data_IF_932990688759
#
_entry.id   IF_932990688759
#
_cell.length_a   1.000
_cell.length_b   1.000
_cell.length_c   1.000
_cell.angle_alpha   90.00
_cell.angle_beta   90.00
_cell.angle_gamma   90.00
#
_symmetry.space_group_name_H-M   'P 1'
#
loop_
_entity.id
_entity.type
_entity.pdbx_description
1 polymer ?
#
# COMPACT_ATOMS: atom_id res chain seq x y z
N UNK A 1 -20.22 -7.35 -2.67
CA UNK A 1 -19.37 -7.55 -4.00
C UNK A 1 -19.81 -6.19 -4.90
N UNK A 2 -19.14 -5.15 -4.89
CA UNK A 2 -19.85 -4.31 -6.15
C UNK A 2 -18.65 -4.79 -6.70
N UNK A 3 -19.18 -4.89 -8.05
CA UNK A 3 -18.10 -4.58 -9.68
C UNK A 3 -17.99 -3.50 -9.79
N UNK A 4 -16.75 -3.30 -9.68
CA UNK A 4 -16.21 -1.74 -10.54
C UNK A 4 -16.41 -1.57 -11.66
N UNK A 5 -16.77 -2.34 -12.43
CA UNK A 5 -17.82 -1.92 -13.56
C UNK A 5 -18.49 -1.32 -13.50
N UNK A 6 -19.80 -0.61 -12.47
CA UNK A 6 -20.62 0.36 -12.72
C UNK A 6 -20.14 1.54 -12.47
N UNK A 7 -18.84 1.94 -12.41
CA UNK A 7 -18.32 3.45 -12.32
C UNK A 7 -17.48 4.25 -13.92
N UNK A 8 -17.69 2.95 -14.68
CA UNK A 8 -16.84 3.46 -16.01
C UNK A 8 -18.15 3.72 -16.51
N UNK A 9 -18.87 4.49 -16.64
CA UNK A 9 -20.22 5.75 -17.17
C UNK A 9 -20.03 6.87 -16.71
N UNK A 10 -19.08 7.51 -16.59
CA UNK A 10 -18.70 9.12 -16.46
C UNK A 10 -17.99 9.32 -17.92
N UNK A 11 -18.73 10.04 -17.95
CA UNK A 11 -19.23 10.71 -19.34
C UNK A 11 -18.07 11.93 -19.44
N UNK A 12 -17.10 11.65 -20.60
CA UNK A 12 -16.21 13.19 -21.10
C UNK A 12 -16.94 14.22 -20.82
N UNK A 13 -16.89 14.87 -19.48
CA UNK A 13 -17.56 16.30 -19.33
C UNK A 13 -15.85 16.63 -18.95
N UNK A 14 -15.54 18.20 -19.12
CA UNK A 14 -14.62 18.76 -18.26
C UNK A 14 -14.91 19.26 -17.18
N UNK A 15 -15.43 18.66 -16.59
CA UNK A 15 -15.46 19.13 -14.81
C UNK A 15 -14.68 18.59 -14.04
N UNK A 16 -13.57 18.41 -13.86
CA UNK A 16 -12.67 17.90 -12.56
C UNK A 16 -12.82 17.81 -11.54
N UNK A 17 -14.13 17.36 -11.03
CA UNK A 17 -14.60 17.33 -10.00
C UNK A 17 -14.38 15.88 -9.46
N UNK A 18 -13.47 15.57 -8.46
CA UNK A 18 -13.43 14.33 -7.64
C UNK A 18 -14.64 13.84 -7.01
N UNK A 19 -15.22 12.34 -7.27
CA UNK A 19 -16.39 11.39 -7.25
C UNK A 19 -15.75 11.25 -5.74
N UNK A 20 -16.34 11.95 -4.91
CA UNK A 20 -15.83 11.39 -3.60
C UNK A 20 -17.08 10.31 -3.11
N UNK A 21 -17.05 9.39 -2.75
CA UNK A 21 -18.13 8.43 -2.30
C UNK A 21 -18.36 8.53 -0.69
N UNK A 22 -19.03 8.96 -0.09
CA UNK A 22 -19.08 8.16 1.30
C UNK A 22 -19.43 6.90 1.83
N UNK A 23 -18.35 5.94 2.05
CA UNK A 23 -18.67 4.78 2.50
C UNK A 23 -19.20 4.16 4.05
N UNK A 24 -20.21 3.79 4.13
CA UNK A 24 -20.29 3.65 5.55
C UNK A 24 -19.43 2.08 5.99
N UNK A 25 -19.51 1.97 7.03
CA UNK A 25 -18.74 0.56 7.79
C UNK A 25 -20.71 -0.35 8.03
N UNK A 26 -20.86 -1.30 7.12
CA UNK A 26 -21.91 -1.58 7.35
C UNK A 26 -22.49 -2.74 8.01
N UNK A 27 -20.71 -3.24 8.53
CA UNK A 27 -21.00 -4.65 8.97
C UNK A 27 -20.92 -4.40 10.81
N UNK A 28 -21.04 -3.57 11.34
CA UNK A 28 -20.57 -3.18 13.06
C UNK A 28 -22.11 -2.72 13.10
N UNK A 29 -23.33 -2.67 13.33
CA UNK A 29 -24.64 -2.56 14.31
C UNK A 29 -25.19 -3.42 15.26
N UNK A 30 -24.05 -3.35 16.68
CA UNK A 30 -24.53 -3.42 17.87
C UNK A 30 -25.56 -3.08 18.02
N UNK A 31 -26.73 -3.82 19.04
CA UNK A 31 -27.80 -3.32 19.60
C UNK A 31 -27.50 -1.82 20.00
N UNK A 32 -28.28 -1.09 20.09
CA UNK A 32 -27.88 0.62 20.17
C UNK A 32 -27.68 0.62 21.98
N UNK A 33 -28.12 -0.55 23.04
CA UNK A 33 -27.93 -0.49 24.29
C UNK A 33 -26.36 -1.08 24.09
N UNK A 34 -25.66 -2.37 24.09
CA UNK A 34 -24.57 -3.18 24.01
C UNK A 34 -23.52 -1.95 23.62
N UNK A 35 -23.52 -1.01 22.74
CA UNK A 35 -23.03 -0.34 21.58
C UNK A 35 -22.80 1.05 22.81
N UNK A 36 -23.68 1.72 23.38
CA UNK A 36 -23.78 2.44 24.67
C UNK A 36 -23.14 2.43 25.69
N UNK A 37 -22.96 1.14 26.04
CA UNK A 37 -22.35 0.37 27.70
C UNK A 37 -20.66 0.27 27.03
N UNK A 38 -20.62 -0.15 26.00
CA UNK A 38 -19.01 -0.43 25.18
C UNK A 38 -18.70 1.18 25.39
N UNK A 39 -18.95 2.10 24.50
CA UNK A 39 -19.04 3.41 24.76
C UNK A 39 -18.67 4.00 26.14
N UNK A 40 -19.27 3.87 26.91
CA UNK A 40 -19.25 4.09 28.20
C UNK A 40 -17.83 3.79 28.15
N UNK A 41 -17.76 2.92 28.51
CA UNK A 41 -16.23 1.82 29.17
C UNK A 41 -15.47 2.51 28.64
N UNK A 42 -15.24 2.79 27.04
CA UNK A 42 -14.08 3.12 26.61
C UNK A 42 -14.26 4.76 26.60
N UNK A 43 -14.91 5.23 26.82
CA UNK A 43 -15.02 6.83 27.27
C UNK A 43 -14.28 7.46 28.94
N UNK A 44 -14.01 6.22 30.08
CA UNK A 44 -13.81 6.15 30.97
C UNK A 44 -12.63 5.76 31.02
N UNK A 45 -11.72 4.86 30.21
CA UNK A 45 -10.59 4.48 29.63
C UNK A 45 -9.99 6.07 28.89
N UNK A 46 -10.56 6.21 28.12
CA UNK A 46 -9.80 7.35 27.22
C UNK A 46 -9.51 8.72 28.01
N UNK A 47 -10.37 8.76 28.89
CA UNK A 47 -10.51 10.00 29.98
C UNK A 47 -9.60 9.40 31.12
N UNK A 48 -9.03 8.41 31.46
CA UNK A 48 -8.04 7.86 31.77
C UNK A 48 -6.43 7.85 31.44
N UNK A 49 -6.76 8.05 30.28
CA UNK A 49 -5.01 7.69 29.48
C UNK A 49 -4.64 9.10 29.88
N UNK A 50 -3.07 8.67 30.06
CA UNK A 50 -2.15 9.43 30.20
C UNK A 50 -1.67 10.11 28.42
N UNK A 51 -1.85 11.45 28.86
CA UNK A 51 -1.14 12.74 27.74
C UNK A 51 0.22 12.29 26.97
N UNK A 52 0.70 11.19 27.89
CA UNK A 52 2.44 10.83 27.02
C UNK A 52 2.34 9.54 27.40
N UNK A 53 2.96 8.75 26.20
CA UNK A 53 3.34 7.36 25.83
C UNK A 53 4.32 7.22 26.75
N UNK A 54 5.39 8.02 27.79
CA UNK A 54 6.26 7.77 28.78
C UNK A 54 5.61 7.54 30.33
N UNK A 55 4.60 7.40 29.92
CA UNK A 55 4.10 7.48 31.33
C UNK A 55 4.14 5.44 31.81
N UNK A 56 4.67 4.68 32.62
CA UNK A 56 4.42 3.23 33.01
C UNK A 56 3.47 2.85 33.09
N UNK A 57 2.77 1.71 31.90
CA UNK A 57 1.12 1.01 31.71
C UNK A 57 0.79 1.92 30.91
N UNK A 58 0.51 2.67 30.05
CA UNK A 58 0.12 3.70 29.18
C UNK A 58 -0.12 2.57 28.16
N UNK A 59 0.96 2.26 27.67
CA UNK A 59 0.52 1.10 26.80
C UNK A 59 -0.31 -0.21 26.81
N UNK A 60 -0.10 -0.40 28.07
CA UNK A 60 -1.36 -1.63 28.27
C UNK A 60 -2.44 -0.71 28.25
N UNK A 61 -2.88 -0.16 28.94
CA UNK A 61 -4.43 0.65 29.48
C UNK A 61 -4.57 1.18 27.56
N UNK A 62 -3.76 1.62 26.92
CA UNK A 62 -4.28 1.78 25.03
C UNK A 62 -4.86 0.57 24.51
N UNK A 63 -3.78 -0.65 24.59
CA UNK A 63 -4.18 -2.09 24.13
C UNK A 63 -5.37 -2.72 24.65
N UNK A 64 -5.70 -2.45 25.89
CA UNK A 64 -6.96 -2.89 26.24
C UNK A 64 -8.53 -2.03 25.88
N UNK A 65 -8.00 -0.31 25.94
CA UNK A 65 -9.29 0.22 24.92
C UNK A 65 -9.41 -0.73 23.50
N UNK A 66 -8.25 -0.68 22.66
CA UNK A 66 -8.41 -0.98 21.34
C UNK A 66 -8.92 -2.09 20.70
N UNK A 67 -8.73 -3.17 21.90
CA UNK A 67 -9.25 -4.53 21.98
C UNK A 67 -11.02 -4.28 22.35
N UNK A 68 -11.62 -3.38 23.08
CA UNK A 68 -12.97 -3.31 23.33
C UNK A 68 -12.89 -2.07 21.56
N UNK A 69 -12.66 -1.24 21.31
CA UNK A 69 -12.58 -0.68 19.92
C UNK A 69 -12.43 -1.39 19.12
N UNK A 70 -11.73 -2.74 18.68
CA UNK A 70 -12.27 -2.97 17.54
C UNK A 70 -13.46 -4.18 17.14
N UNK A 71 -14.32 -4.50 18.39
CA UNK A 71 -16.05 -4.89 17.47
C UNK A 71 -16.31 -3.88 17.59
N UNK A 72 -16.43 -2.55 18.14
CA UNK A 72 -17.50 -1.20 17.77
C UNK A 72 -17.44 -0.25 17.19
N UNK A 73 -18.38 -0.08 15.97
CA UNK A 73 -18.31 1.34 15.65
C UNK A 73 -17.20 2.12 16.03
N UNK A 74 -16.65 3.16 15.22
CA UNK A 74 -15.80 3.37 15.61
C UNK A 74 -16.62 4.98 16.09
N UNK A 75 -16.08 6.24 17.21
CA UNK A 75 -16.92 7.38 17.25
C UNK A 75 -16.17 8.42 16.64
N UNK A 76 -17.08 9.21 16.33
CA UNK A 76 -16.52 10.35 15.47
C UNK A 76 -15.38 11.25 15.80
N UNK A 77 -14.80 11.49 14.71
CA UNK A 77 -14.54 11.61 13.73
C UNK A 77 -13.74 10.81 12.64
N UNK A 78 -13.78 9.42 13.77
CA UNK A 78 -13.25 8.26 12.72
C UNK A 78 -14.05 7.09 12.38
N UNK A 79 -15.76 7.47 12.51
CA UNK A 79 -16.73 6.86 12.53
C UNK A 79 -17.23 6.43 10.55
N UNK A 80 -16.65 7.75 10.40
CA UNK A 80 -16.80 7.66 8.42
C UNK A 80 -15.11 7.57 7.68
N UNK A 81 -15.51 7.19 6.45
CA UNK A 81 -14.06 7.61 5.75
C UNK A 81 -14.16 8.05 4.70
N UNK A 82 -13.09 8.69 3.90
CA UNK A 82 -13.43 9.60 2.55
C UNK A 82 -12.30 8.60 1.51
N UNK A 83 -12.89 8.23 -0.01
CA UNK A 83 -12.78 7.73 -0.58
C UNK A 83 -12.45 8.42 -1.97
N UNK A 84 -11.64 9.05 -2.57
CA UNK A 84 -11.30 9.80 -3.85
C UNK A 84 -10.51 8.96 -5.32
N UNK A 85 -11.15 9.13 -6.18
CA UNK A 85 -10.64 8.47 -7.62
C UNK A 85 -10.44 9.30 -8.36
N UNK A 86 -9.61 9.80 -8.72
CA UNK A 86 -9.13 10.68 -9.94
C UNK A 86 -8.14 9.61 -11.24
N UNK A 87 -8.85 9.96 -12.37
CA UNK A 87 -7.83 9.53 -13.15
C UNK A 87 -7.54 11.10 -13.72
N UNK A 88 -5.74 10.43 -13.88
CA UNK A 88 -4.75 11.32 -14.12
C UNK A 88 -3.59 10.78 -14.37
N UNK A 89 -2.92 12.15 -15.00
CA UNK A 89 -1.01 11.17 -14.73
C UNK A 89 -0.44 11.17 -13.41
N UNK A 90 -0.12 10.32 -12.81
CA UNK A 90 0.47 10.21 -11.70
C UNK A 90 1.89 11.89 -11.73
N UNK A 91 2.50 11.62 -12.27
CA UNK A 91 3.78 12.74 -13.02
C UNK A 91 3.19 13.96 -12.76
N UNK A 92 1.94 14.24 -12.39
CA UNK A 92 1.38 15.55 -11.92
C UNK A 92 0.41 15.91 -11.39
N UNK A 93 0.77 15.67 -9.69
CA UNK A 93 -0.52 15.45 -8.99
C UNK A 93 -0.49 17.05 -8.18
N UNK A 94 -0.92 17.81 -8.73
CA UNK A 94 -0.81 19.56 -8.54
C UNK A 94 -1.98 20.07 -7.89
N UNK A 95 -3.13 18.53 -8.20
CA UNK A 95 -4.51 18.89 -7.95
C UNK A 95 -4.95 18.47 -6.06
N UNK A 96 -3.52 17.54 -5.87
CA UNK A 96 -3.21 17.59 -4.25
C UNK A 96 -2.47 18.62 -3.55
N UNK A 97 -2.84 19.07 -2.29
CA UNK A 97 -2.05 19.88 -1.55
C UNK A 97 -0.70 19.36 -1.09
N UNK A 98 0.56 20.28 -1.09
CA UNK A 98 1.33 19.60 -0.39
C UNK A 98 1.32 19.27 1.19
N UNK A 99 1.99 18.34 1.46
CA UNK A 99 1.99 17.41 2.88
C UNK A 99 0.75 17.26 3.38
N UNK A 100 -0.22 17.01 2.51
CA UNK A 100 -1.94 16.68 3.03
C UNK A 100 -1.59 15.45 3.19
N UNK A 101 -0.86 14.41 2.41
CA UNK A 101 -0.71 12.73 2.48
C UNK A 101 0.00 12.27 3.67
N UNK A 102 -0.24 11.48 4.14
CA UNK A 102 0.38 10.72 5.49
C UNK A 102 0.87 9.41 5.06
N UNK A 103 0.68 8.57 3.89
CA UNK A 103 1.28 7.45 3.63
C UNK A 103 0.96 7.34 1.91
N UNK A 104 1.73 6.75 1.52
CA UNK A 104 1.55 6.20 -0.01
C UNK A 104 1.94 4.63 0.15
N UNK A 105 0.81 3.83 -0.38
CA UNK A 105 1.13 2.24 -0.81
C UNK A 105 0.68 2.44 -2.08
N UNK A 106 1.71 1.68 -2.89
CA UNK A 106 1.45 1.53 -4.67
C UNK A 106 2.57 0.29 -4.83
N UNK A 107 2.64 0.06 -6.06
CA UNK A 107 3.06 -1.07 -7.29
C UNK A 107 2.90 -0.27 -8.25
N UNK A 108 4.34 0.55 -8.80
CA UNK A 108 4.21 0.75 -10.02
C UNK A 108 4.43 -0.15 -11.41
N UNK A 109 3.85 0.20 -12.37
CA UNK A 109 4.46 -0.59 -13.72
C UNK A 109 5.73 -1.55 -13.28
N UNK A 110 6.01 -2.59 -13.93
CA UNK A 110 7.15 -2.82 -13.66
C UNK A 110 7.71 -3.27 -15.37
N UNK A 111 8.13 -2.08 -15.78
CA UNK A 111 8.77 -1.57 -16.93
C UNK A 111 7.81 -2.46 -18.31
N UNK A 112 8.87 -3.14 -18.86
CA UNK A 112 7.84 -3.82 -19.92
C UNK A 112 7.87 -5.62 -19.61
N UNK A 113 7.76 -5.67 -18.04
CA UNK A 113 7.45 -7.05 -17.81
C UNK A 113 5.91 -7.76 -18.05
N UNK A 114 4.97 -6.32 -18.63
CA UNK A 114 3.95 -6.73 -18.35
C UNK A 114 3.33 -5.82 -19.62
N UNK A 115 2.14 -5.99 -20.40
CA UNK A 115 1.76 -5.26 -21.57
C UNK A 115 0.46 -4.70 -20.77
N UNK A 116 0.13 -3.18 -21.11
CA UNK A 116 -0.86 -2.60 -20.79
C UNK A 116 -1.77 -2.46 -22.32
N UNK A 117 -2.84 -2.15 -21.63
CA UNK A 117 -3.42 -1.14 -22.77
C UNK A 117 -2.83 -0.18 -23.29
N UNK A 118 -2.37 -0.04 -24.91
CA UNK A 118 -1.57 0.67 -25.19
C UNK A 118 -2.13 2.09 -24.89
N UNK A 119 -1.55 3.34 -24.56
CA UNK A 119 -1.70 4.95 -24.68
C UNK A 119 -0.60 5.54 -24.38
N UNK A 120 -0.48 6.59 -24.97
CA UNK A 120 0.49 7.54 -25.11
C UNK A 120 1.03 7.95 -23.79
N UNK A 121 0.52 8.23 -22.93
CA UNK A 121 0.70 8.65 -21.45
C UNK A 121 0.99 7.45 -20.39
N UNK A 122 0.93 6.28 -20.95
CA UNK A 122 1.58 4.95 -19.99
C UNK A 122 2.64 4.94 -19.54
N UNK A 123 3.59 5.13 -18.67
CA UNK A 123 4.64 4.52 -18.31
C UNK A 123 5.10 2.83 -18.59
N UNK A 124 4.05 2.53 -18.90
CA UNK A 124 4.22 0.60 -18.97
C UNK A 124 4.51 0.67 -20.50
N UNK A 125 4.47 1.31 -21.37
CA UNK A 125 4.85 1.35 -22.72
C UNK A 125 6.69 1.85 -22.98
N UNK A 126 6.94 2.71 -21.97
CA UNK A 126 8.73 3.48 -21.95
C UNK A 126 9.68 1.73 -22.01
N UNK A 127 10.10 1.91 -23.58
CA UNK A 127 10.73 0.88 -24.01
C UNK A 127 12.38 0.78 -23.38
N UNK A 128 12.76 2.25 -23.38
CA UNK A 128 13.99 1.81 -22.63
C UNK A 128 14.29 2.47 -20.91
N UNK A 129 14.88 1.22 -20.47
CA UNK A 129 14.72 1.78 -19.23
C UNK A 129 15.05 2.85 -18.62
N UNK A 130 16.16 3.43 -18.65
CA UNK A 130 16.71 4.43 -18.31
C UNK A 130 15.91 5.54 -18.45
N UNK A 131 14.98 5.93 -19.11
CA UNK A 131 13.89 7.15 -19.75
C UNK A 131 12.93 6.15 -18.70
N UNK A 132 12.50 5.12 -18.67
CA UNK A 132 11.51 4.39 -17.64
C UNK A 132 11.45 5.25 -16.49
N UNK A 133 12.86 4.83 -15.96
CA UNK A 133 12.87 5.09 -14.23
C UNK A 133 12.90 6.79 -14.25
N UNK A 134 13.09 7.56 -15.35
CA UNK A 134 13.21 9.00 -15.21
C UNK A 134 11.65 9.23 -14.98
N UNK A 135 10.93 8.83 -15.90
CA UNK A 135 9.37 9.02 -15.86
C UNK A 135 8.77 8.84 -14.16
N UNK A 136 9.63 7.58 -13.60
CA UNK A 136 8.81 7.43 -12.38
C UNK A 136 9.68 8.53 -11.21
N UNK A 137 10.84 8.98 -11.64
CA UNK A 137 11.58 9.83 -10.65
C UNK A 137 10.37 11.23 -10.45
N UNK A 138 9.82 11.26 -11.53
CA UNK A 138 8.96 12.39 -11.63
C UNK A 138 7.57 11.97 -10.30
N UNK A 139 6.95 11.01 -10.47
CA UNK A 139 6.18 10.27 -10.15
C UNK A 139 6.40 10.69 -8.47
N UNK A 140 7.84 10.12 -7.91
CA UNK A 140 7.92 9.66 -6.82
C UNK A 140 8.30 11.66 -6.08
N UNK A 141 9.02 12.63 -6.63
CA UNK A 141 8.97 13.61 -6.97
C UNK A 141 7.53 14.46 -5.92
N UNK A 142 6.65 14.14 -7.01
CA UNK A 142 4.96 14.52 -6.05
C UNK A 142 4.31 14.03 -5.07
N UNK A 143 4.93 12.28 -5.46
CA UNK A 143 4.74 11.41 -3.81
C UNK A 143 4.94 12.41 -2.99
N UNK A 144 6.67 12.72 -2.83
CA UNK A 144 7.37 13.76 -1.72
C UNK A 144 7.06 14.97 -1.44
N UNK A 145 6.59 15.54 -2.73
CA UNK A 145 5.82 17.00 -2.59
C UNK A 145 4.26 16.27 -1.26
N UNK A 146 3.49 15.65 -1.94
CA UNK A 146 2.67 15.80 -1.21
C UNK A 146 2.46 14.89 0.40
N UNK A 147 3.36 14.29 0.54
CA UNK A 147 3.46 13.48 1.34
C UNK A 147 3.77 14.48 2.98
N UNK A 148 2.79 14.25 3.51
CA UNK A 148 3.18 15.05 5.34
C UNK A 148 4.59 15.15 5.65
N UNK A 149 5.37 15.67 6.64
CA UNK A 149 6.87 15.58 7.34
C UNK A 149 6.68 14.07 8.10
N UNK A 150 7.76 13.32 7.98
CA UNK A 150 7.77 12.13 8.60
C UNK A 150 6.63 11.10 8.06
N UNK A 151 5.94 11.62 6.62
CA UNK A 151 4.92 10.37 6.10
C UNK A 151 5.60 9.49 5.14
N UNK A 152 5.49 8.15 4.89
CA UNK A 152 6.12 7.15 4.21
C UNK A 152 5.57 6.79 2.81
N UNK A 153 6.56 6.06 1.81
CA UNK A 153 6.12 5.62 0.78
C UNK A 153 6.57 3.81 1.00
N UNK A 154 5.21 3.09 1.36
CA UNK A 154 5.21 1.63 0.71
C UNK A 154 5.28 1.46 -0.52
N UNK A 155 6.16 0.99 -1.41
CA UNK A 155 6.56 0.83 -2.79
C UNK A 155 6.71 -1.08 -2.75
N UNK A 156 5.52 -1.19 -3.35
CA UNK A 156 5.44 -2.89 -3.49
C UNK A 156 5.89 -3.32 -5.58
N UNK A 157 7.16 -4.08 -5.34
CA UNK A 157 8.08 -3.93 -6.71
C UNK A 157 9.17 -5.43 -6.65
N UNK A 158 8.72 -5.78 -7.67
CA UNK A 158 9.58 -7.21 -8.78
C UNK A 158 10.78 -6.32 -9.56
N UNK A 159 11.95 -7.60 -9.01
CA UNK A 159 12.44 -7.13 -10.18
C UNK A 159 12.44 -7.73 -11.65
N UNK A 160 12.71 -7.45 -12.70
CA UNK A 160 12.14 -7.43 -14.25
C UNK A 160 12.87 -8.98 -14.90
N UNK A 161 13.03 -9.95 -15.21
CA UNK A 161 13.80 -10.74 -15.80
C UNK A 161 13.19 -10.72 -16.99
N UNK A 162 14.55 -10.23 -17.82
CA UNK A 162 14.83 -10.08 -19.14
C UNK A 162 15.00 -11.40 -20.15
N UNK A 163 13.77 -11.96 -20.64
CA UNK A 163 14.19 -13.41 -21.10
C UNK A 163 15.20 -13.30 -22.47
N UNK A 164 15.71 -14.27 -22.67
CA UNK A 164 16.97 -14.49 -23.92
C UNK A 164 16.23 -14.42 -25.11
N UNK A 165 15.11 -14.50 -25.54
CA UNK A 165 14.62 -13.84 -26.64
C UNK A 165 14.20 -12.42 -27.29
N UNK A 166 14.58 -11.31 -25.67
CA UNK A 166 14.53 -9.85 -26.38
C UNK A 166 15.99 -9.47 -26.48
N UNK A 167 17.23 -9.95 -25.69
CA UNK A 167 18.31 -9.27 -25.43
C UNK A 167 19.35 -10.55 -25.81
N UNK A 168 19.13 -11.79 -26.30
CA UNK A 168 20.15 -12.58 -26.78
C UNK A 168 20.91 -13.62 -25.36
N UNK A 169 20.47 -13.05 -24.04
CA UNK A 169 20.66 -13.55 -22.67
C UNK A 169 19.98 -13.05 -21.73
N UNK A 170 19.67 -13.82 -20.89
CA UNK A 170 18.89 -13.95 -19.71
C UNK A 170 19.60 -12.85 -19.01
N UNK A 171 18.85 -11.85 -18.26
CA UNK A 171 19.61 -11.33 -16.85
C UNK A 171 18.08 -10.58 -16.63
N UNK A 172 18.90 -9.66 -15.13
CA UNK A 172 17.32 -9.38 -14.43
C UNK A 172 17.72 -7.71 -14.20
N UNK A 173 16.51 -6.75 -14.22
CA UNK A 173 16.97 -5.58 -14.26
C UNK A 173 16.75 -5.23 -12.47
N UNK A 174 17.47 -4.79 -11.95
CA UNK A 174 17.19 -4.66 -10.36
C UNK A 174 16.44 -3.62 -9.67
N UNK A 175 15.52 -3.58 -10.56
CA UNK A 175 14.06 -2.52 -10.16
C UNK A 175 14.05 -1.92 -8.74
N UNK A 176 13.74 -2.81 -7.67
CA UNK A 176 13.71 -2.54 -6.77
C UNK A 176 15.10 -1.20 -5.69
N UNK A 177 16.55 -1.59 -6.47
CA UNK A 177 17.53 -1.32 -6.13
C UNK A 177 17.40 -0.15 -7.05
N UNK A 178 17.20 0.26 -7.71
CA UNK A 178 17.23 1.36 -9.04
C UNK A 178 16.32 2.31 -8.10
N UNK A 179 14.86 2.30 -7.54
CA UNK A 179 13.78 3.00 -7.00
C UNK A 179 14.56 3.22 -6.63
N UNK A 180 15.05 2.60 -4.84
CA UNK A 180 15.86 3.07 -3.59
C UNK A 180 17.05 4.16 -4.34
N UNK A 181 18.16 3.95 -5.18
CA UNK A 181 18.54 4.86 -5.33
C UNK A 181 18.01 6.59 -6.06
N UNK A 182 17.00 5.86 -6.42
CA UNK A 182 16.48 7.27 -7.09
C UNK A 182 15.90 8.21 -6.28
N UNK A 183 15.10 7.39 -5.59
CA UNK A 183 14.12 8.20 -4.74
C UNK A 183 14.76 9.00 -3.44
N UNK A 184 16.56 8.58 -3.70
CA UNK A 184 17.28 9.47 -2.81
C UNK A 184 17.31 11.10 -3.36
N UNK A 185 17.49 10.52 -4.15
CA UNK A 185 18.12 11.72 -5.63
C UNK A 185 16.86 13.10 -4.88
N UNK A 186 15.72 12.50 -4.86
CA UNK A 186 14.30 13.34 -4.33
C UNK A 186 14.14 13.66 -3.06
N UNK A 187 14.97 13.31 -1.99
CA UNK A 187 14.80 14.23 -0.98
C UNK A 187 14.48 13.13 0.32
N UNK A 188 14.09 11.37 -0.14
CA UNK A 188 13.43 10.88 0.45
C UNK A 188 14.75 9.51 1.40
N UNK A 189 14.49 9.42 2.17
CA UNK A 189 15.37 8.39 3.08
C UNK A 189 14.58 6.86 2.98
N UNK A 190 15.76 6.39 2.52
CA UNK A 190 15.54 4.92 2.26
C UNK A 190 15.31 3.89 3.12
N UNK A 191 14.96 2.98 4.21
CA UNK A 191 14.45 1.91 5.27
C UNK A 191 14.81 1.24 4.46
N UNK A 192 14.64 -0.08 5.57
CA UNK A 192 15.43 -1.36 5.32
C UNK A 192 14.10 -1.92 4.29
N UNK A 193 14.08 -2.70 3.32
CA UNK A 193 13.10 -3.07 2.39
C UNK A 193 12.52 -4.40 3.37
N UNK A 194 11.35 -5.13 2.90
CA UNK A 194 10.85 -6.26 3.47
C UNK A 194 10.64 -7.13 2.11
N UNK A 195 11.46 -8.03 2.25
CA UNK A 195 10.96 -9.13 1.21
C UNK A 195 9.94 -10.07 1.81
N UNK A 196 8.70 -10.30 0.57
CA UNK A 196 7.52 -10.77 0.50
C UNK A 196 8.13 -11.67 -0.11
N UNK A 197 7.46 -13.06 0.49
CA UNK A 197 7.45 -14.24 -0.43
C UNK A 197 6.19 -14.69 -1.06
N UNK A 198 6.20 -14.50 -2.52
CA UNK A 198 4.99 -13.86 -3.18
C UNK A 198 4.46 -15.35 -3.37
N UNK A 199 5.49 -16.41 -3.90
CA UNK A 199 5.05 -17.99 -4.30
C UNK A 199 5.11 -18.34 -2.68
N UNK A 200 4.07 -18.99 -2.51
CA UNK A 200 3.80 -20.57 -1.16
C UNK A 200 4.38 -21.41 -1.93
N UNK A 201 4.63 -21.77 -3.50
CA UNK A 201 4.83 -23.33 -3.44
C UNK A 201 5.39 -23.28 -4.89
N UNK A 202 7.19 -22.74 -4.95
CA UNK A 202 7.66 -23.15 -6.09
C UNK A 202 7.72 -24.57 -6.88
N UNK A 203 7.59 -25.28 -6.49
CA UNK A 203 6.79 -26.28 -7.32
C UNK A 203 6.15 -26.30 -8.25
N UNK A 204 5.15 -25.47 -8.22
CA UNK A 204 3.81 -25.50 -8.77
C UNK A 204 3.85 -24.83 -10.38
N UNK A 205 4.67 -23.55 -9.63
CA UNK A 205 5.51 -22.77 -10.59
C UNK A 205 6.64 -23.32 -12.03
N UNK A 206 7.02 -23.99 -10.95
CA UNK A 206 8.45 -25.07 -11.86
C UNK A 206 7.77 -25.79 -12.80
N UNK A 207 6.64 -26.42 -12.52
CA UNK A 207 6.07 -27.44 -13.03
C UNK A 207 5.28 -26.97 -14.37
N UNK A 208 4.54 -25.52 -14.36
CA UNK A 208 4.85 -24.32 -15.49
C UNK A 208 5.64 -24.00 -17.03
N UNK A 209 5.30 -22.98 -17.09
CA UNK A 209 5.91 -22.97 -18.21
C UNK A 209 7.44 -22.14 -18.01
N UNK A 210 7.82 -21.79 -16.27
CA UNK A 210 8.86 -22.13 -15.66
C UNK A 210 9.57 -23.15 -15.39
N UNK A 211 9.14 -24.64 -15.93
CA UNK A 211 10.04 -25.51 -15.61
C UNK A 211 11.66 -25.60 -16.27
N UNK A 212 11.45 -24.60 -17.17
CA UNK A 212 13.28 -24.32 -18.39
C UNK A 212 13.53 -23.61 -17.18
N UNK A 213 14.17 -22.98 -16.22
CA UNK A 213 14.38 -21.97 -15.39
C UNK A 213 15.86 -23.39 -14.66
N UNK A 214 14.88 -24.07 -14.21
CA UNK A 214 16.31 -24.83 -13.45
C UNK A 214 17.22 -25.27 -13.97
N UNK A 215 17.70 -25.29 -15.54
CA UNK A 215 18.58 -26.16 -16.04
C UNK A 215 18.66 -27.37 -15.83
N UNK A 216 20.11 -28.38 -16.46
CA UNK A 216 20.04 -29.67 -16.50
C UNK A 216 20.90 -29.33 -14.83
N UNK A 217 20.59 -30.35 -13.35
CA UNK A 217 21.13 -30.69 -12.50
C UNK A 217 22.64 -30.77 -12.44
N UNK A 218 23.66 -31.15 -13.60
CA UNK A 218 25.01 -31.08 -13.78
C UNK A 218 25.72 -29.69 -14.49
N UNK A 219 25.07 -28.66 -15.07
CA UNK A 219 25.39 -27.49 -15.63
C UNK A 219 25.48 -26.50 -14.80
N UNK A 220 26.16 -25.84 -14.60
CA UNK A 220 26.54 -24.46 -13.93
C UNK A 220 25.74 -23.31 -14.39
N UNK A 221 24.58 -23.28 -15.63
CA UNK A 221 24.30 -22.65 -15.92
C UNK A 221 22.74 -22.05 -14.98
N UNK A 222 22.67 -22.70 -14.23
CA UNK A 222 20.80 -22.91 -14.05
C UNK A 222 20.52 -21.41 -13.24
N UNK A 223 19.29 -21.07 -13.70
CA UNK A 223 18.53 -19.42 -12.91
C UNK A 223 17.80 -20.10 -12.32
N UNK A 224 18.39 -18.95 -11.22
CA UNK A 224 16.85 -19.02 -9.75
C UNK A 224 15.94 -18.20 -10.17
N UNK A 225 15.63 -18.84 -9.98
CA UNK A 225 13.75 -17.93 -10.05
C UNK A 225 13.59 -17.01 -9.04
N UNK A 226 12.88 -15.92 -9.90
CA UNK A 226 12.45 -14.74 -8.70
C UNK A 226 11.90 -15.49 -8.10
N UNK A 227 11.35 -15.71 -7.10
CA UNK A 227 9.75 -15.86 -5.69
C UNK A 227 9.28 -14.78 -4.91
N UNK A 228 10.28 -13.91 -5.20
CA UNK A 228 10.23 -12.63 -4.03
C UNK A 228 9.61 -11.86 -4.62
N UNK A 229 9.02 -10.43 -3.70
CA UNK A 229 8.80 -9.41 -4.59
C UNK A 229 9.54 -8.13 -3.33
N UNK A 230 10.07 -7.46 -3.36
CA UNK A 230 10.30 -6.13 -2.17
C UNK A 230 8.98 -5.45 -2.27
N UNK A 231 8.74 -5.09 -0.72
CA UNK A 231 8.04 -3.86 -0.19
C UNK A 231 9.14 -2.75 0.31
N UNK A 232 9.44 -1.78 -0.41
CA UNK A 232 10.68 -0.71 -0.29
C UNK A 232 10.05 0.25 0.57
N UNK A 233 10.61 0.98 1.57
CA UNK A 233 9.97 1.68 2.09
C UNK A 233 11.04 2.94 2.35
N UNK A 234 10.65 4.41 1.88
CA UNK A 234 10.89 5.27 1.89
C UNK A 234 10.45 5.95 2.80
N UNK A 235 10.83 7.43 3.35
CA UNK A 235 10.34 8.45 4.58
C UNK A 235 10.72 9.81 3.78
N UNK A 236 10.19 10.60 3.85
CA UNK A 236 9.96 12.54 3.86
C UNK A 236 10.34 12.53 5.03
N UNK A 237 11.57 13.60 5.48
CA UNK A 237 12.41 14.00 6.37
C UNK A 237 11.65 14.64 7.13
N UNK A 238 11.67 14.92 8.40
CA UNK A 238 10.77 16.14 9.28
C UNK A 238 10.20 15.60 10.19
N UNK A 239 9.80 16.08 11.13
CA UNK A 239 9.09 15.16 12.72
C UNK A 239 7.97 14.65 12.25
N UNK A 240 7.73 13.30 12.82
CA UNK A 240 6.31 12.99 12.82
C UNK A 240 5.55 13.67 13.53
N UNK A 241 4.06 13.36 13.20
CA UNK A 241 2.77 13.87 14.11
C UNK A 241 2.62 13.37 15.42
N UNK A 242 2.02 14.27 15.95
CA UNK A 242 1.62 13.61 17.20
C UNK A 242 -0.14 13.69 17.28
N UNK A 243 -0.60 12.01 17.08
CA UNK A 243 -1.91 11.75 17.04
C UNK A 243 -2.78 12.12 18.53
N UNK A 244 -3.49 11.66 18.51
CA UNK A 244 -4.44 12.43 20.04
C UNK A 244 -4.52 11.08 20.76
N UNK A 245 -5.23 10.39 22.16
CA UNK A 245 -5.41 9.62 22.05
C UNK A 245 -6.40 8.70 21.72
N UNK A 246 -7.24 8.79 21.27
CA UNK A 246 -8.24 7.90 20.83
C UNK A 246 -7.74 7.26 19.15
N UNK A 247 -7.28 8.78 18.50
CA UNK A 247 -6.76 7.87 16.85
C UNK A 247 -5.38 7.20 17.23
N UNK A 248 -4.64 7.33 18.61
CA UNK A 248 -3.76 6.16 18.86
C UNK A 248 -4.20 5.03 19.32
N UNK A 249 -5.20 4.68 20.30
CA UNK A 249 -6.10 3.58 20.40
C UNK A 249 -6.37 2.99 19.62
N UNK A 250 -7.35 3.60 18.41
CA UNK A 250 -7.88 2.97 17.13
C UNK A 250 -6.50 2.92 16.04
N UNK A 251 -5.17 3.05 15.91
CA UNK A 251 -4.05 3.04 15.75
C UNK A 251 -3.24 1.61 15.89
N UNK A 252 -3.07 1.32 17.33
CA UNK A 252 -2.48 0.34 17.94
C UNK A 252 -2.39 -1.28 17.29
N UNK A 253 -1.55 -2.13 17.24
CA UNK A 253 -0.99 -3.12 16.63
C UNK A 253 -1.24 -3.75 17.80
N UNK A 254 -2.07 -5.32 17.91
CA UNK A 254 -1.60 -5.77 18.79
C UNK A 254 0.03 -6.80 19.01
N UNK A 255 -0.27 -7.29 20.24
CA UNK A 255 1.84 -7.77 20.59
C UNK A 255 1.73 -8.96 19.72
N UNK A 256 0.41 -9.28 19.09
CA UNK A 256 0.51 -10.96 18.18
C UNK A 256 0.73 -10.23 16.54
N UNK A 257 0.32 -9.01 16.30
CA UNK A 257 0.50 -8.76 15.40
C UNK A 257 1.73 -7.85 15.02
N UNK A 258 2.31 -7.24 15.96
CA UNK A 258 3.61 -6.41 15.95
C UNK A 258 4.38 -7.52 16.05
N UNK A 259 4.46 -8.89 16.67
CA UNK A 259 5.48 -10.08 16.12
C UNK A 259 5.76 -10.66 15.67
N UNK A 260 4.65 -10.42 14.28
CA UNK A 260 4.22 -11.45 13.07
C UNK A 260 4.74 -10.16 12.09
N UNK A 261 4.63 -9.01 12.30
CA UNK A 261 4.22 -8.36 11.26
C UNK A 261 6.02 -7.00 10.68
N UNK A 262 6.39 -7.09 12.02
CA UNK A 262 7.73 -6.04 12.61
C UNK A 262 8.88 -6.76 11.51
N UNK A 263 8.77 -7.66 11.14
CA UNK A 263 9.97 -8.52 10.12
C UNK A 263 10.25 -7.94 8.88
N UNK A 264 11.76 -8.54 8.57
CA UNK A 264 12.09 -8.11 7.18
C UNK A 264 11.70 -8.76 6.16
N UNK A 265 11.11 -10.26 6.60
CA UNK A 265 10.45 -10.95 5.41
C UNK A 265 9.23 -11.64 6.12
N UNK A 266 8.51 -11.37 4.79
CA UNK A 266 6.95 -12.46 5.24
C UNK A 266 6.57 -13.21 3.96
N UNK A 267 6.24 -14.54 4.79
CA UNK A 267 5.65 -15.20 3.94
C UNK A 267 4.64 -16.39 4.24
N UNK A 268 3.55 -15.35 4.77
CA UNK A 268 2.44 -15.75 5.32
C UNK A 268 1.23 -14.82 4.49
N UNK A 269 1.53 -14.33 3.69
CA UNK A 269 0.66 -13.32 2.63
C UNK A 269 0.70 -14.17 1.19
N UNK A 270 -0.11 -14.68 0.30
CA UNK A 270 -0.04 -15.18 -0.66
C UNK A 270 -0.63 -14.19 -1.68
N UNK A 271 0.21 -14.60 -2.48
CA UNK A 271 -0.12 -13.51 -4.02
C UNK A 271 -1.19 -13.86 -4.61
N UNK A 272 -1.90 -12.79 -5.06
CA UNK A 272 -3.30 -12.95 -5.93
C UNK A 272 -3.02 -13.47 -7.39
N UNK A 273 -3.56 -14.36 -8.07
CA UNK A 273 -4.03 -14.81 -8.92
C UNK A 273 -4.63 -13.88 -10.11
N UNK A 274 -3.48 -13.64 -11.13
CA UNK A 274 -3.86 -12.72 -12.10
C UNK A 274 -5.31 -13.22 -13.36
N UNK A 275 -6.03 -14.07 -12.93
CA UNK A 275 -7.06 -14.69 -13.29
C UNK A 275 -8.74 -13.41 -13.27
N UNK A 276 -8.07 -12.63 -12.14
CA UNK A 276 -9.15 -11.39 -11.84
C UNK A 276 -9.12 -10.35 -12.97
N UNK A 277 -8.31 -10.51 -14.20
CA UNK A 277 -8.45 -9.55 -15.33
C UNK A 277 -7.06 -8.05 -14.71
N UNK A 278 -6.66 -8.24 -13.80
CA UNK A 278 -5.58 -7.20 -13.73
C UNK A 278 -4.25 -7.92 -13.59
N UNK A 279 -3.05 -7.28 -14.34
CA UNK A 279 -1.87 -8.01 -14.82
C UNK A 279 -1.10 -8.50 -13.60
N UNK A 280 -0.98 -7.82 -12.73
CA UNK A 280 -0.27 -7.41 -10.90
C UNK A 280 -1.17 -7.02 -9.74
N UNK A 281 -2.10 -7.67 -9.47
CA UNK A 281 -2.74 -7.39 -8.31
C UNK A 281 -1.63 -7.86 -7.04
N UNK A 282 -1.47 -6.86 -6.34
CA UNK A 282 -1.02 -7.20 -4.78
C UNK A 282 -2.10 -7.39 -4.08
N UNK A 283 -2.02 -8.48 -2.87
CA UNK A 283 -3.25 -8.28 -2.39
C UNK A 283 -3.84 -7.49 -1.29
N UNK A 284 -5.08 -7.32 -0.94
CA UNK A 284 -5.51 -6.33 -0.07
C UNK A 284 -5.03 -6.70 1.24
N UNK A 285 -4.95 -7.89 1.62
CA UNK A 285 -3.94 -8.51 3.08
C UNK A 285 -3.00 -8.05 3.12
N UNK A 286 -1.78 -7.49 2.19
CA UNK A 286 -0.96 -6.83 2.21
C UNK A 286 -0.82 -5.50 2.07
N UNK A 287 -1.65 -5.12 1.83
CA UNK A 287 -2.15 -3.18 1.18
C UNK A 287 -2.57 -3.21 3.09
N UNK A 288 -3.13 -3.96 3.47
CA UNK A 288 -4.15 -3.67 4.78
C UNK A 288 -3.04 -3.62 5.73
N UNK A 289 -1.88 -4.07 5.96
CA UNK A 289 -0.92 -4.67 6.59
C UNK A 289 -0.27 -3.27 6.35
N UNK A 290 0.19 -2.99 5.97
CA UNK A 290 0.93 -1.68 5.38
C UNK A 290 0.42 -0.50 5.71
N UNK A 291 -0.95 -0.20 5.61
CA UNK A 291 -1.50 0.74 6.33
C UNK A 291 -1.53 1.10 7.35
N UNK A 292 -1.87 -0.07 8.12
CA UNK A 292 -2.27 -0.84 9.45
C UNK A 292 -0.74 -0.03 10.50
N UNK A 293 0.52 -0.57 10.00
CA UNK A 293 1.86 -0.62 10.42
C UNK A 293 2.30 1.02 10.84
N UNK A 294 1.93 1.82 9.31
CA UNK A 294 2.46 3.28 8.87
C UNK A 294 1.65 4.02 8.81
N UNK A 295 0.39 4.22 9.14
CA UNK A 295 -0.54 5.20 9.21
C UNK A 295 -1.47 5.25 10.27
N UNK A 296 -2.01 6.32 11.04
CA UNK A 296 -3.09 6.47 12.31
C UNK A 296 -4.25 6.81 11.65
N UNK A 297 -5.55 5.81 12.28
CA UNK A 297 -7.18 6.44 11.85
C UNK A 297 -7.09 7.30 11.41
N UNK A 298 -8.33 7.90 10.20
CA UNK A 298 -8.66 8.94 9.67
C UNK A 298 -6.98 9.47 9.00
N UNK A 299 -6.29 8.57 8.98
CA UNK A 299 -5.32 9.52 7.86
C UNK A 299 -5.18 9.02 6.66
N UNK A 300 -5.06 10.28 5.90
CA UNK A 300 -5.31 10.22 4.11
C UNK A 300 -4.10 9.03 3.24
N UNK A 301 -4.21 7.95 3.00
CA UNK A 301 -3.51 7.31 1.64
C UNK A 301 -3.78 7.23 0.37
N UNK A 302 -2.16 7.05 -0.42
CA UNK A 302 -2.47 7.66 -2.04
C UNK A 302 -2.08 6.56 -3.04
N UNK A 303 -2.40 5.95 -3.46
CA UNK A 303 -1.89 5.61 -4.53
C UNK A 303 -1.71 6.10 -5.69
N UNK A 304 -0.15 6.11 -6.59
CA UNK A 304 -0.47 6.88 -7.80
C UNK A 304 -0.96 5.96 -8.62
N UNK A 305 -0.85 4.77 -8.66
CA UNK A 305 -1.18 3.42 -9.71
C UNK A 305 -2.49 2.61 -9.41
N UNK A 306 -3.26 2.94 -8.88
CA UNK A 306 -4.17 2.41 -8.47
C UNK A 306 -5.31 1.10 -8.73
N UNK A 307 -4.98 0.87 -10.12
CA UNK A 307 -5.14 -0.28 -10.93
C UNK A 307 -6.71 -0.83 -10.41
N UNK A 308 -7.05 -2.03 -9.77
CA UNK A 308 -8.26 -2.16 -9.28
C UNK A 308 -8.76 -1.90 -8.26
N UNK A 309 -7.95 -0.40 -7.21
CA UNK A 309 -8.38 -0.16 -6.13
C UNK A 309 -8.07 -1.04 -5.18
N UNK A 310 -6.74 -1.76 -4.64
CA UNK A 310 -6.54 -2.60 -3.43
C UNK A 310 -6.37 -1.59 -2.69
N UNK A 311 -5.39 -0.58 -2.62
CA UNK A 311 -4.97 0.49 -1.40
C UNK A 311 -6.32 0.62 -1.18
N UNK A 312 -7.45 1.66 -1.84
CA UNK A 312 -8.75 1.86 -0.96
C UNK A 312 -9.24 0.91 -0.55
N UNK A 313 -9.70 -0.04 -0.73
CA UNK A 313 -10.41 -0.93 -0.30
C UNK A 313 -9.84 -1.43 1.04
N UNK A 314 -8.29 -1.36 1.48
CA UNK A 314 -7.75 -1.88 2.53
C UNK A 314 -7.56 -0.70 3.82
N UNK A 315 -7.46 0.69 2.78
CA UNK A 315 -7.88 1.83 3.60
C UNK A 315 -9.09 2.08 4.21
N UNK A 316 -10.36 1.65 3.37
CA UNK A 316 -11.54 1.78 3.61
C UNK A 316 -11.61 0.65 5.08
N UNK A 317 -11.39 -0.74 5.29
CA UNK A 317 -11.10 -1.52 6.02
C UNK A 317 -10.36 -1.63 7.00
N UNK A 318 -9.28 -0.31 6.89
CA UNK A 318 -8.32 0.09 7.93
C UNK A 318 -8.83 1.32 8.88
N UNK A 319 -10.35 2.17 8.22
CA UNK A 319 -10.49 3.10 9.02
C UNK A 319 -9.74 4.03 8.32
N UNK A 320 -9.09 4.37 7.25
CA UNK A 320 -8.21 5.32 6.98
C UNK A 320 -9.22 5.75 5.73
N UNK A 321 -8.95 7.45 5.34
CA UNK A 321 -9.29 7.53 3.98
C UNK A 321 -8.62 7.42 3.24
N UNK A 322 -9.09 7.47 1.81
CA UNK A 322 -7.80 7.39 0.76
C UNK A 322 -8.17 8.01 -0.82
N UNK A 323 -6.91 8.37 -1.39
CA UNK A 323 -6.72 8.95 -2.53
C UNK A 323 -6.41 8.06 -3.37
N UNK A 324 -6.96 7.90 -4.79
CA UNK A 324 -6.74 6.53 -6.06
C UNK A 324 -6.46 7.60 -7.23
N UNK A 325 -5.28 7.78 -7.78
CA UNK A 325 -4.99 7.86 -9.26
C UNK A 325 -4.82 6.55 -10.42
N UNK A 326 -5.33 6.72 -11.54
CA UNK A 326 -5.16 5.53 -12.04
C UNK A 326 -5.24 6.63 -13.89
#
# INVERSE_FOLDING_TARGET
IFSMKALTRAKNNSDTSADVLPIFRPDLTPSTRVAKEAYAAVRAVLESLPQSDNIPGAVEQMLRANGLMRNLPWPAPYDETRHELHLGDARSLSWIPDGSVHLVVTSPPYWTLKEYEHSDQQLGDVDDYEAFLSELDKVWSECARILAPGGRICCVVGDVCVPRKRMGRHFVMPLHADIQVRSRRVGLDCLTPILWQKIANGATEALGNGAGFYGKPYQPGAIIKNDVEYVLFMRKGGNYRSPDSLQRVLSMLTKEEMQAWMRSSWSDIKGESTRRGHPAPFPVALAERLIRMFSFAGDIVFDPFSGTGTTAVAALRSGRNSISNE
#
